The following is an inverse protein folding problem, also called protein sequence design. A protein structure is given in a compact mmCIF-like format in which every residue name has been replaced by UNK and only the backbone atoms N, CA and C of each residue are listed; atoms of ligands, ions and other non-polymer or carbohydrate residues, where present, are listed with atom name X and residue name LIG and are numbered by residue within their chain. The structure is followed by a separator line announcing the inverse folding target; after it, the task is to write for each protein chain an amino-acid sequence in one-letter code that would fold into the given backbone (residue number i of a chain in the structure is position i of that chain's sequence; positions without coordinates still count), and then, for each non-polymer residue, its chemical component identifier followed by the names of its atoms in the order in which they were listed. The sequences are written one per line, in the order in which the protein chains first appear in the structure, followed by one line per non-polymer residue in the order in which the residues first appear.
data_IF_889507721737
#
_entry.id   IF_889507721737
#
_cell.length_a   1.000
_cell.length_b   1.000
_cell.length_c   1.000
_cell.angle_alpha   90.00
_cell.angle_beta   90.00
_cell.angle_gamma   90.00
#
_symmetry.space_group_name_H-M   'P 1'
#
loop_
_entity.id
_entity.type
_entity.pdbx_description
1 polymer ?
#
# COMPACT_ATOMS: atom_id res chain seq x y z
N UNK A 1 -39.98 3.11 37.59
CA UNK A 1 -39.11 1.50 37.22
C UNK A 1 -39.19 1.62 35.66
N UNK A 2 -38.28 1.58 35.24
CA UNK A 2 -38.43 0.62 33.81
C UNK A 2 -39.24 1.24 32.67
N UNK A 3 -38.30 2.15 31.59
CA UNK A 3 -37.31 1.60 30.42
C UNK A 3 -38.23 1.82 28.98
N UNK A 4 -37.91 2.99 28.43
CA UNK A 4 -36.46 3.65 27.29
C UNK A 4 -36.95 2.39 26.17
N UNK A 5 -37.39 3.04 25.06
CA UNK A 5 -37.00 3.51 23.59
C UNK A 5 -36.32 1.91 23.01
N UNK A 6 -37.15 1.34 22.43
CA UNK A 6 -36.88 0.72 20.92
C UNK A 6 -36.53 1.71 19.84
N UNK A 7 -35.53 1.78 18.60
CA UNK A 7 -35.67 1.97 17.60
C UNK A 7 -33.70 2.37 16.80
N UNK A 8 -33.70 0.71 17.14
CA UNK A 8 -32.11 0.39 16.42
C UNK A 8 -32.13 1.09 14.95
N UNK A 9 -30.41 1.48 14.95
CA UNK A 9 -30.24 2.05 13.60
C UNK A 9 -28.76 1.39 13.46
N UNK A 10 -27.99 0.78 14.02
CA UNK A 10 -26.65 0.31 13.88
C UNK A 10 -26.20 -1.09 12.89
N UNK A 11 -26.75 -1.15 11.85
CA UNK A 11 -25.89 -2.16 11.13
C UNK A 11 -25.22 -1.66 10.00
N UNK A 12 -24.99 -0.02 9.66
CA UNK A 12 -24.05 0.45 8.53
C UNK A 12 -22.66 0.73 8.81
N UNK A 13 -22.34 -0.06 10.39
CA UNK A 13 -20.83 0.47 11.01
C UNK A 13 -20.41 -0.81 10.62
N UNK A 14 -20.77 -1.99 10.92
CA UNK A 14 -20.43 -3.43 11.25
C UNK A 14 -19.64 -4.25 10.04
N UNK A 15 -19.88 -3.57 8.71
CA UNK A 15 -19.24 -4.67 7.29
C UNK A 15 -18.10 -3.66 6.73
N UNK A 16 -18.03 -2.33 7.22
CA UNK A 16 -17.05 -1.53 7.02
C UNK A 16 -15.49 -1.64 8.75
N UNK A 17 -16.38 -1.84 9.34
CA UNK A 17 -15.42 -2.23 10.40
C UNK A 17 -14.96 -3.89 10.17
N UNK A 18 -15.91 -4.61 9.56
CA UNK A 18 -15.29 -5.84 9.48
C UNK A 18 -14.44 -6.14 8.48
N UNK A 19 -14.25 -5.62 7.01
CA UNK A 19 -13.60 -5.58 6.60
C UNK A 19 -12.11 -4.92 6.92
N UNK A 20 -12.05 -3.91 7.69
CA UNK A 20 -10.90 -2.61 8.45
C UNK A 20 -10.66 -4.02 9.12
N UNK A 21 -11.45 -4.82 9.84
CA UNK A 21 -10.74 -5.90 10.98
C UNK A 21 -10.08 -6.96 10.17
N UNK A 22 -10.64 -7.34 9.45
CA UNK A 22 -9.94 -8.60 8.27
C UNK A 22 -9.42 -8.17 7.68
N UNK A 23 -8.62 -6.72 6.80
CA UNK A 23 -7.78 -6.47 6.89
C UNK A 23 -6.22 -5.90 8.39
N UNK A 24 -6.97 -5.83 8.76
CA UNK A 24 -6.23 -5.34 10.27
C UNK A 24 -5.80 -6.22 10.84
N UNK A 25 -6.53 -7.75 10.55
CA UNK A 25 -6.21 -9.16 11.21
C UNK A 25 -4.88 -8.97 10.30
N UNK A 26 -5.24 -9.37 8.62
CA UNK A 26 -3.78 -10.02 8.20
C UNK A 26 -2.75 -9.20 8.05
N UNK A 27 -3.06 -7.97 8.11
CA UNK A 27 -2.37 -6.70 9.04
C UNK A 27 -1.50 -6.73 9.90
N UNK A 28 -2.30 -7.74 11.25
CA UNK A 28 -1.83 -8.15 11.94
C UNK A 28 -0.90 -9.51 12.11
N UNK A 29 -1.61 -10.18 11.12
CA UNK A 29 -0.92 -11.53 10.95
C UNK A 29 0.65 -10.97 10.17
N UNK A 30 0.44 -10.31 9.69
CA UNK A 30 2.13 -9.81 8.60
C UNK A 30 2.97 -9.07 9.66
N UNK A 31 2.14 -8.05 10.01
CA UNK A 31 2.72 -7.25 11.56
C UNK A 31 3.34 -8.00 12.32
N UNK A 32 2.67 -8.74 12.65
CA UNK A 32 3.07 -9.84 14.06
C UNK A 32 4.47 -10.45 13.23
N UNK A 33 4.61 -11.31 12.15
CA UNK A 33 5.38 -11.50 11.22
C UNK A 33 6.40 -11.01 11.30
N UNK A 34 6.49 -9.33 10.96
CA UNK A 34 7.23 -8.52 10.70
C UNK A 34 8.16 -8.02 11.87
N UNK A 35 7.42 -7.96 12.89
CA UNK A 35 7.61 -7.28 14.09
C UNK A 35 8.10 -8.26 15.55
N UNK A 36 7.57 -9.59 14.87
CA UNK A 36 9.03 -10.66 15.83
C UNK A 36 9.98 -10.74 14.98
N UNK A 37 10.15 -9.79 14.41
CA UNK A 37 11.48 -9.56 13.80
C UNK A 37 11.88 -7.72 14.64
N UNK A 38 11.83 -7.69 15.41
CA UNK A 38 12.16 -6.54 15.99
C UNK A 38 13.33 -5.60 14.99
N UNK A 39 12.61 -4.85 14.73
CA UNK A 39 13.75 -3.67 14.14
C UNK A 39 14.30 -3.33 12.53
N UNK A 40 12.74 -3.92 11.93
CA UNK A 40 12.70 -3.81 10.08
C UNK A 40 12.15 -2.45 9.92
N UNK A 41 11.43 -1.75 10.26
CA UNK A 41 10.60 -0.23 10.15
C UNK A 41 11.15 0.75 11.40
N UNK A 42 11.92 0.40 12.43
CA UNK A 42 12.60 1.30 13.17
C UNK A 42 14.09 1.71 12.29
N UNK A 43 14.27 2.80 11.47
CA UNK A 43 15.24 3.01 10.53
C UNK A 43 15.74 4.88 11.15
N UNK A 44 16.74 4.62 12.23
CA UNK A 44 16.81 5.76 12.25
C UNK A 44 17.65 7.36 12.11
N UNK A 45 17.31 8.70 11.46
CA UNK A 45 17.25 9.32 10.69
C UNK A 45 16.35 9.51 9.73
N UNK A 46 15.48 8.59 9.59
CA UNK A 46 14.78 8.22 8.24
C UNK A 46 13.06 7.80 8.50
N UNK A 47 12.75 8.35 9.78
CA UNK A 47 11.43 8.06 10.32
C UNK A 47 10.54 8.70 9.28
N UNK A 48 10.77 10.36 8.98
CA UNK A 48 9.66 10.76 8.34
C UNK A 48 9.30 9.74 6.59
N UNK A 49 10.17 9.08 6.17
CA UNK A 49 10.49 8.50 5.18
C UNK A 49 9.72 7.16 4.97
N UNK A 50 9.79 6.43 6.34
CA UNK A 50 9.45 5.11 6.86
C UNK A 50 7.88 5.92 7.02
N UNK A 51 7.48 6.67 8.45
CA UNK A 51 5.83 7.04 8.07
C UNK A 51 5.18 7.32 6.67
N UNK A 52 6.22 8.30 5.66
CA UNK A 52 5.42 8.40 4.16
C UNK A 52 5.07 6.75 3.55
N UNK A 53 6.30 6.02 3.80
CA UNK A 53 6.30 4.59 3.16
C UNK A 53 4.52 3.65 3.83
N UNK A 54 4.67 4.36 4.68
CA UNK A 54 3.66 3.41 5.60
C UNK A 54 2.18 3.63 5.17
N UNK A 55 2.02 4.80 5.32
CA UNK A 55 0.42 5.70 5.09
C UNK A 55 0.18 5.63 3.56
N UNK A 56 1.58 5.80 2.46
CA UNK A 56 1.53 5.50 1.45
C UNK A 56 1.27 4.24 1.02
N UNK A 57 1.34 2.94 1.48
CA UNK A 57 0.72 1.75 1.19
C UNK A 57 -0.20 1.72 1.50
N UNK A 58 -0.45 1.88 2.90
CA UNK A 58 -2.09 2.28 3.47
C UNK A 58 -3.04 3.09 2.18
N UNK A 59 -2.58 3.83 2.16
CA UNK A 59 -3.58 4.72 1.37
C UNK A 59 -3.81 4.16 0.06
N UNK A 60 -2.74 3.07 -0.68
CA UNK A 60 -2.78 2.19 -1.59
C UNK A 60 -3.78 1.15 -1.58
N UNK A 61 -3.71 0.53 -0.52
CA UNK A 61 -4.97 -0.30 0.01
C UNK A 61 -6.06 0.02 -0.22
N UNK A 62 -6.06 1.52 0.47
CA UNK A 62 -7.58 2.02 0.55
C UNK A 62 -8.61 2.03 -0.89
N UNK A 63 -7.48 2.87 -1.57
CA UNK A 63 -7.79 2.75 -3.48
C UNK A 63 -8.11 1.65 -4.22
N UNK A 64 -6.85 0.83 -3.62
CA UNK A 64 -7.48 -0.58 -4.51
C UNK A 64 -8.48 -1.49 -4.39
N UNK A 65 -8.39 -0.90 -3.04
CA UNK A 65 -10.20 -1.85 -2.23
C UNK A 65 -11.60 -1.01 -3.26
N UNK A 66 -11.72 0.06 -3.19
CA UNK A 66 -12.46 0.96 -3.80
C UNK A 66 -12.62 0.62 -5.14
N UNK A 67 -11.31 0.91 -5.79
CA UNK A 67 -11.58 0.75 -7.49
C UNK A 67 -11.98 -1.10 -7.51
N UNK A 68 -11.55 -1.81 -6.70
CA UNK A 68 -12.04 -3.41 -7.08
C UNK A 68 -13.38 -3.60 -6.81
N UNK A 69 -14.16 -2.52 -5.76
CA UNK A 69 -15.36 -2.25 -5.79
C UNK A 69 -16.32 -2.27 -6.83
N UNK A 70 -16.01 -0.82 -7.56
CA UNK A 70 -16.24 -0.18 -8.72
C UNK A 70 -16.11 -1.77 -9.71
N UNK A 71 -15.49 -2.43 -9.87
CA UNK A 71 -15.06 -3.35 -11.14
C UNK A 71 -15.65 -4.17 -10.42
N UNK A 72 -16.13 -5.06 -9.38
CA UNK A 72 -16.59 -6.04 -8.59
C UNK A 72 -15.76 -7.58 -8.78
N UNK A 73 -14.15 -6.74 -8.73
CA UNK A 73 -13.47 -8.06 -8.31
C UNK A 73 -13.21 -7.97 -7.12
N UNK A 74 -11.85 -9.16 -6.29
CA UNK A 74 -11.58 -9.63 -4.84
C UNK A 74 -11.01 -8.27 -4.35
N UNK A 75 -11.96 -7.95 -3.42
CA UNK A 75 -11.62 -6.55 -2.59
C UNK A 75 -10.55 -6.73 -1.73
N UNK A 76 -10.39 -7.88 -1.23
CA UNK A 76 -9.58 -8.49 -0.39
C UNK A 76 -8.18 -8.72 -0.90
N UNK A 77 -8.03 -9.28 -1.82
CA UNK A 77 -6.51 -9.73 -2.80
C UNK A 77 -6.40 -8.60 -3.35
N UNK A 78 -6.86 -7.80 -4.10
CA UNK A 78 -6.29 -5.87 -4.29
C UNK A 78 -6.15 -5.31 -3.23
N UNK A 79 -6.42 -5.15 -1.78
CA UNK A 79 -6.36 -4.56 -0.69
C UNK A 79 -4.69 -5.24 -0.19
N UNK A 80 -4.44 -6.19 -0.39
CA UNK A 80 -3.57 -7.18 0.75
C UNK A 80 -2.03 -6.94 -0.80
N UNK A 81 -2.62 -7.09 -1.69
CA UNK A 81 -1.47 -6.55 -2.72
C UNK A 81 -0.69 -5.40 -3.13
N UNK A 82 -1.73 -4.66 -2.89
CA UNK A 82 -1.41 -3.38 -2.91
C UNK A 82 -0.82 -2.86 -1.88
N UNK A 83 -1.17 -2.94 -0.15
CA UNK A 83 -0.38 -2.92 0.85
C UNK A 83 1.03 -3.54 1.12
N UNK A 84 1.07 -4.30 0.32
CA UNK A 84 2.31 -4.68 0.19
C UNK A 84 3.42 -4.65 -1.12
N UNK A 85 3.06 -4.01 -1.96
CA UNK A 85 3.50 -3.38 -3.05
C UNK A 85 4.60 -2.98 -2.93
N UNK A 86 5.10 -2.35 -2.18
CA UNK A 86 6.47 -1.55 -2.20
C UNK A 86 7.04 -2.40 -0.62
N UNK A 87 6.70 -3.35 0.27
CA UNK A 87 7.02 -3.89 1.10
C UNK A 87 8.81 -4.32 1.42
N UNK A 88 8.96 -4.09 0.42
CA UNK A 88 11.16 -3.86 0.12
C UNK A 88 11.75 -2.60 0.43
N UNK A 89 11.02 -1.46 0.22
CA UNK A 89 11.10 -0.15 0.27
C UNK A 89 11.95 -0.02 1.64
N UNK A 90 10.87 -0.12 2.83
CA UNK A 90 11.36 -0.08 4.26
C UNK A 90 12.38 -1.11 4.63
N UNK A 91 12.65 -2.17 4.16
CA UNK A 91 13.41 -3.38 4.11
C UNK A 91 14.71 -2.91 3.91
N UNK A 92 15.05 -2.60 2.38
CA UNK A 92 15.76 -2.25 2.04
C UNK A 92 16.63 -1.06 2.82
N UNK A 93 16.01 0.10 3.15
CA UNK A 93 16.04 1.72 3.91
C UNK A 93 16.81 0.92 5.24
N UNK A 94 16.63 -0.07 5.80
CA UNK A 94 16.60 -0.84 7.27
C UNK A 94 18.13 -1.36 6.74
N UNK A 95 18.61 -2.24 5.87
CA UNK A 95 19.55 -3.08 5.43
C UNK A 95 20.77 -1.46 5.26
N UNK A 96 20.33 -0.90 4.48
CA UNK A 96 21.36 0.67 4.10
C UNK A 96 21.93 1.35 5.51
N UNK A 97 20.84 1.81 5.90
CA UNK A 97 20.82 2.50 7.39
C UNK A 97 21.24 1.88 8.60
N UNK A 98 20.94 0.37 8.40
CA UNK A 98 21.57 -0.25 9.79
C UNK A 98 23.22 -0.39 9.60
N UNK A 99 24.53 0.35 10.56
CA UNK A 99 25.61 0.13 10.72
C UNK A 99 26.17 -1.29 10.95
N UNK A 100 25.76 -1.91 12.08
CA UNK A 100 25.44 -3.48 11.96
C UNK A 100 25.24 -3.88 10.67
N UNK A 101 24.16 -4.17 10.51
CA UNK A 101 24.24 -4.31 8.53
C UNK A 101 25.13 -4.47 7.32
N UNK A 102 25.73 -3.26 7.76
CA UNK A 102 26.60 -2.47 6.31
C UNK A 102 28.14 -3.23 6.66
N UNK A 103 28.37 -3.36 8.16
CA UNK A 103 29.17 -3.66 8.40
C UNK A 103 29.58 -5.41 8.10
N UNK A 104 28.39 -6.37 8.20
CA UNK A 104 28.26 -7.70 8.18
C UNK A 104 28.36 -7.91 6.44
N UNK A 105 27.76 -6.82 5.57
CA UNK A 105 27.76 -7.26 4.43
C UNK A 105 29.30 -6.42 3.70
N UNK A 106 29.69 -5.82 4.47
CA UNK A 106 30.88 -4.61 3.99
C UNK A 106 30.47 -3.40 2.99
N UNK A 107 29.23 -3.07 3.83
CA UNK A 107 28.85 -1.65 2.73
C UNK A 107 29.60 -0.33 3.09
N UNK A 108 29.93 0.37 2.67
CA UNK A 108 30.81 1.41 2.69
C UNK A 108 29.40 2.74 3.51
N UNK A 109 29.45 3.75 4.76
CA UNK A 109 28.65 4.56 4.48
C UNK A 109 27.97 5.21 3.20
N UNK A 110 26.70 5.46 3.15
CA UNK A 110 26.21 6.13 2.18
C UNK A 110 25.44 7.36 2.56
N UNK A 111 26.06 8.18 1.45
CA UNK A 111 25.19 9.39 1.62
C UNK A 111 23.65 8.87 1.22
N UNK A 112 22.62 10.15 1.65
CA UNK A 112 21.08 10.12 1.24
C UNK A 112 20.94 9.71 0.18
N UNK A 113 21.38 10.98 -1.07
CA UNK A 113 21.42 10.76 -2.22
C UNK A 113 21.73 8.84 -2.51
N UNK A 114 22.59 8.36 -2.63
CA UNK A 114 23.18 6.99 -2.77
C UNK A 114 22.29 6.02 -2.18
N UNK A 115 21.80 6.44 -0.88
CA UNK A 115 20.03 5.85 -0.65
C UNK A 115 18.85 5.48 -1.28
N UNK A 116 18.70 6.49 -1.86
CA UNK A 116 17.76 6.67 -2.94
C UNK A 116 17.75 6.53 -4.05
N UNK A 117 18.79 6.37 -4.92
CA UNK A 117 19.03 5.66 -6.08
C UNK A 117 19.04 4.01 -6.01
N UNK A 118 19.51 3.50 -4.94
CA UNK A 118 19.82 2.13 -4.40
C UNK A 118 18.06 1.71 -4.11
N UNK A 119 17.54 2.87 -3.55
CA UNK A 119 16.20 2.24 -3.05
C UNK A 119 15.20 2.17 -4.35
N UNK A 120 15.25 2.83 -5.41
CA UNK A 120 14.58 2.89 -6.70
C UNK A 120 15.30 1.38 -7.45
N UNK A 121 16.26 1.31 -7.35
CA UNK A 121 16.79 0.09 -8.14
C UNK A 121 16.76 -1.07 -7.43
N UNK A 122 16.93 -1.23 -5.83
CA UNK A 122 16.51 -2.22 -5.28
C UNK A 122 15.47 -2.92 -4.85
N UNK A 123 14.63 -1.83 -4.07
CA UNK A 123 13.47 -2.25 -3.63
C UNK A 123 12.23 -3.62 -4.11
N UNK A 124 12.20 -3.15 -5.34
CA UNK A 124 11.18 -4.60 -5.59
C UNK A 124 12.19 -5.54 -5.62
N UNK A 125 13.05 -5.86 -5.76
CA UNK A 125 13.95 -7.51 -5.80
C UNK A 125 13.98 -7.80 -4.22
N UNK A 126 14.01 -6.53 -3.64
CA UNK A 126 14.71 -7.27 -1.98
C UNK A 126 12.54 -7.46 -1.39
N UNK A 127 11.85 -7.10 -2.02
CA UNK A 127 10.47 -6.98 -1.61
C UNK A 127 10.06 -8.66 -2.56
N UNK A 128 10.49 -8.79 -3.42
CA UNK A 128 10.35 -10.53 -4.14
C UNK A 128 11.16 -11.43 -3.23
N UNK A 129 12.33 -11.18 -2.85
CA UNK A 129 12.64 -12.00 -1.73
C UNK A 129 12.27 -12.50 -0.96
N UNK A 130 11.54 -10.93 0.06
CA UNK A 130 10.86 -11.05 0.90
C UNK A 130 8.99 -12.21 0.90
N UNK A 131 8.81 -11.60 -0.41
CA UNK A 131 7.45 -12.64 -0.62
C UNK A 131 7.93 -14.24 -0.91
N UNK A 132 9.26 -14.23 -1.17
CA UNK A 132 9.31 -15.49 -0.98
C UNK A 132 9.93 -16.41 0.22
N UNK A 133 10.56 -15.86 1.22
CA UNK A 133 11.18 -15.92 2.44
C UNK A 133 9.43 -16.35 3.27
N UNK A 134 8.40 -15.33 2.94
CA UNK A 134 7.58 -15.02 3.57
C UNK A 134 6.46 -16.32 3.57
N UNK A 135 6.66 -17.06 2.44
CA UNK A 135 5.80 -17.87 1.16
C UNK A 135 4.26 -16.97 1.03
N UNK A 136 4.43 -15.79 1.22
CA UNK A 136 2.88 -15.08 0.03
C UNK A 136 2.63 -15.67 -1.04
N UNK A 137 1.23 -15.20 -0.74
CA UNK A 137 0.43 -15.91 -2.06
C UNK A 137 0.76 -15.11 -3.36
N UNK A 138 0.95 -16.05 -4.30
CA UNK A 138 1.59 -15.68 -5.79
C UNK A 138 1.13 -14.06 -6.37
N UNK A 139 -0.32 -13.93 -5.90
CA UNK A 139 -1.11 -12.37 -6.49
C UNK A 139 -0.11 -11.35 -5.67
N UNK A 140 0.64 -11.86 -4.65
CA UNK A 140 1.47 -10.50 -3.89
C UNK A 140 2.28 -10.70 -4.61
N UNK A 141 3.42 -11.41 -4.89
CA UNK A 141 4.95 -11.73 -5.34
C UNK A 141 4.63 -11.00 -6.80
N UNK A 142 3.80 -11.41 -7.52
CA UNK A 142 3.42 -10.79 -8.83
C UNK A 142 3.08 -9.46 -9.27
N UNK A 143 2.05 -9.07 -7.92
CA UNK A 143 2.06 -7.51 -7.99
C UNK A 143 3.34 -6.40 -7.41
N UNK A 144 3.96 -7.31 -6.26
CA UNK A 144 5.00 -6.16 -6.18
C UNK A 144 6.09 -6.14 -7.45
N UNK A 145 5.85 -7.29 -8.56
CA UNK A 145 7.08 -7.66 -10.13
C UNK A 145 6.46 -6.51 -10.92
N UNK A 146 5.02 -6.35 -10.93
CA UNK A 146 4.37 -5.50 -12.21
C UNK A 146 3.76 -3.96 -11.73
N UNK A 147 3.55 -4.12 -10.51
CA UNK A 147 2.71 -2.60 -10.17
C UNK A 147 3.06 -1.72 -11.04
N UNK A 148 4.25 -1.67 -11.52
CA UNK A 148 5.33 -0.17 -12.13
C UNK A 148 4.84 -0.61 -13.60
N UNK A 149 4.58 -2.13 -14.59
CA UNK A 149 4.73 -2.02 -15.31
C UNK A 149 3.49 -3.27 -15.67
N UNK A 150 2.10 -2.76 -15.60
CA UNK A 150 1.08 -3.73 -14.99
C UNK A 150 0.75 -4.85 -16.92
N UNK A 151 1.35 -3.90 -17.62
CA UNK A 151 1.34 -4.88 -19.02
C UNK A 151 1.73 -5.91 -19.37
N UNK A 152 3.16 -6.19 -18.26
CA UNK A 152 4.14 -7.27 -17.99
C UNK A 152 3.31 -8.44 -16.56
N UNK A 153 2.22 -8.22 -16.21
CA UNK A 153 1.72 -9.49 -15.89
C UNK A 153 0.62 -10.19 -16.33
N UNK A 154 1.16 -11.34 -16.47
CA UNK A 154 0.28 -12.80 -17.24
C UNK A 154 -1.01 -13.02 -15.94
N UNK A 155 -0.51 -12.95 -14.75
CA UNK A 155 -1.62 -13.38 -13.86
C UNK A 155 -2.01 -12.16 -12.57
N UNK A 156 -3.23 -12.19 -11.99
CA UNK A 156 -3.84 -11.18 -10.97
C UNK A 156 -3.36 -9.41 -11.93
N UNK A 157 -4.12 -9.60 -12.98
CA UNK A 157 -3.98 -8.76 -13.61
C UNK A 157 -4.98 -7.73 -13.14
N UNK A 158 -5.87 -7.67 -12.42
CA UNK A 158 -7.14 -7.28 -11.68
C UNK A 158 -6.46 -6.61 -10.66
N UNK A 159 -5.21 -7.42 -9.49
CA UNK A 159 -4.95 -6.79 -8.79
C UNK A 159 -3.59 -5.69 -9.07
N UNK A 160 -2.80 -6.27 -9.93
CA UNK A 160 -2.19 -5.57 -10.18
C UNK A 160 -2.62 -3.82 -10.70
N UNK A 161 -3.41 -3.80 -11.61
CA UNK A 161 -3.73 -2.41 -12.46
C UNK A 161 -4.71 -1.88 -11.28
N UNK A 162 -5.30 -2.51 -10.29
CA UNK A 162 -5.81 -1.93 -9.31
C UNK A 162 -4.60 -1.24 -8.06
N UNK A 163 -3.58 -2.24 -8.03
CA UNK A 163 -2.16 -1.55 -7.10
C UNK A 163 -1.99 -0.48 -7.78
N UNK A 164 -1.35 -0.46 -9.19
CA UNK A 164 -1.25 0.54 -9.79
C UNK A 164 -1.47 2.10 -10.00
N UNK A 165 -2.82 1.68 -10.22
CA UNK A 165 -3.65 2.79 -9.96
C UNK A 165 -3.94 3.53 -8.77
N UNK A 166 -4.14 2.78 -8.03
CA UNK A 166 -4.27 3.23 -6.03
C UNK A 166 -3.12 3.74 -5.79
N UNK A 167 -2.05 3.25 -6.28
CA UNK A 167 -0.53 3.82 -5.89
C UNK A 167 -0.11 5.36 -6.79
N UNK A 168 -1.11 5.40 -7.53
CA UNK A 168 -1.18 6.93 -8.29
C UNK A 168 -2.06 7.71 -7.10
N UNK A 169 -3.38 7.39 -6.60
CA UNK A 169 -3.70 7.82 -5.97
C UNK A 169 -3.49 8.28 -4.46
N UNK A 170 -3.15 7.53 -4.06
CA UNK A 170 -2.07 7.75 -2.85
C UNK A 170 -1.12 8.10 -3.23
N UNK A 171 -0.13 8.90 -4.13
CA UNK A 171 0.88 9.30 -4.61
C UNK A 171 0.10 11.21 -4.54
N UNK A 172 -1.07 11.16 -5.45
CA UNK A 172 -1.88 12.39 -5.26
C UNK A 172 -2.26 12.79 -4.11
N UNK A 173 -2.62 11.92 -2.74
CA UNK A 173 -2.95 12.44 -1.76
C UNK A 173 -2.01 13.03 -0.57
N UNK A 174 -0.68 12.97 -1.07
CA UNK A 174 0.28 13.55 -0.49
C UNK A 174 1.27 14.07 -1.22
N UNK A 175 1.45 14.70 -2.21
CA UNK A 175 1.59 16.03 -3.25
C UNK A 175 1.22 17.00 -2.69
N UNK A 176 2.15 17.87 -2.89
CA UNK A 176 1.62 19.34 -2.81
C UNK A 176 0.33 19.72 -3.46
N UNK A 177 -0.39 20.75 -3.14
CA UNK A 177 -1.55 21.01 -3.85
C UNK A 177 -1.77 21.64 -5.58
N UNK A 178 -0.01 21.71 -6.05
CA UNK A 178 0.23 22.16 -7.06
C UNK A 178 0.20 20.85 -7.88
N UNK A 179 -0.06 19.80 -8.29
CA UNK A 179 -0.21 18.80 -8.86
C UNK A 179 -1.49 18.54 -9.33
N UNK A 180 -1.91 18.46 -10.71
CA UNK A 180 -3.11 18.03 -11.41
C UNK A 180 -3.55 17.03 -11.28
N UNK A 181 -5.18 16.60 -10.93
CA UNK A 181 -5.33 15.14 -10.83
C UNK A 181 -5.40 14.62 -12.45
N UNK A 182 -4.75 15.57 -13.34
CA UNK A 182 -4.66 15.03 -14.95
C UNK A 182 -4.14 13.83 -14.98
N UNK A 183 -2.85 13.26 -14.32
CA UNK A 183 -2.08 12.12 -14.00
C UNK A 183 -3.05 11.11 -14.08
N UNK A 184 -4.13 11.15 -13.32
CA UNK A 184 -4.54 10.12 -12.72
C UNK A 184 -5.30 9.62 -13.96
N UNK A 185 -6.35 10.70 -14.69
CA UNK A 185 -7.36 10.56 -15.72
C UNK A 185 -6.76 9.89 -16.66
N UNK A 186 -5.53 10.35 -17.10
CA UNK A 186 -4.55 9.72 -18.65
C UNK A 186 -3.73 8.09 -17.80
N UNK A 187 -4.14 7.74 -16.95
CA UNK A 187 -2.87 6.64 -16.68
C UNK A 187 -3.52 5.60 -17.62
N UNK A 188 -2.75 4.98 -18.17
CA UNK A 188 -3.75 3.59 -18.82
C UNK A 188 -4.22 2.66 -18.57
N UNK A 189 -4.08 1.90 -16.92
CA UNK A 189 -5.30 1.77 -16.40
C UNK A 189 -6.52 1.87 -16.14
N UNK A 190 -7.05 3.51 -16.11
CA UNK A 190 -8.28 4.04 -16.19
C UNK A 190 -8.93 3.59 -17.74
N UNK A 191 -8.40 3.08 -18.94
CA UNK A 191 -9.18 2.45 -19.82
C UNK A 191 -9.15 0.98 -19.78
N UNK A 192 -8.34 0.46 -19.12
CA UNK A 192 -8.07 -1.30 -19.24
C UNK A 192 -8.99 -1.70 -18.26
N UNK A 193 -9.32 -0.86 -16.96
CA UNK A 193 -10.49 -1.04 -16.01
C UNK A 193 -11.56 -0.58 -16.35
N UNK A 194 -12.18 -0.42 -17.48
CA UNK A 194 -13.31 0.82 -18.17
C UNK A 194 -13.91 1.74 -17.17
N UNK A 195 -13.11 2.73 -16.14
CA UNK A 195 -13.03 3.34 -15.26
C UNK A 195 -13.60 4.77 -16.31
N UNK A 196 -14.63 5.77 -15.68
CA UNK A 196 -15.20 6.69 -16.16
C UNK A 196 -14.71 7.98 -15.73
N UNK A 197 -14.76 9.25 -16.09
CA UNK A 197 -14.71 10.04 -15.24
C UNK A 197 -15.48 9.85 -14.41
N UNK A 198 -16.46 10.11 -14.20
CA UNK A 198 -17.70 9.88 -12.94
C UNK A 198 -16.75 9.22 -11.60
N UNK A 199 -16.20 7.70 -12.17
CA UNK A 199 -15.69 6.62 -11.27
C UNK A 199 -14.59 7.42 -10.71
N UNK A 200 -13.58 7.97 -11.42
CA UNK A 200 -12.13 8.41 -10.75
C UNK A 200 -12.48 10.16 -9.52
N UNK A 201 -13.89 10.85 -10.38
CA UNK A 201 -13.98 11.93 -9.91
C UNK A 201 -14.58 10.60 -7.95
N UNK A 202 -14.84 10.10 -7.95
CA UNK A 202 -16.28 9.80 -6.92
C UNK A 202 -15.32 8.56 -5.62
N UNK A 203 -13.91 8.56 -6.60
CA UNK A 203 -12.65 8.32 -5.96
C UNK A 203 -11.60 9.45 -5.22
N UNK A 204 -11.27 10.24 -6.28
CA UNK A 204 -10.97 11.76 -5.35
C UNK A 204 -11.39 12.22 -4.53
N UNK A 205 -13.13 12.01 -4.37
CA UNK A 205 -13.78 12.67 -3.26
C UNK A 205 -13.90 11.62 -2.17
N UNK A 206 -13.24 10.70 -2.12
CA UNK A 206 -13.07 9.54 -0.87
C UNK A 206 -11.31 9.95 -0.17
N UNK A 207 -10.64 10.93 -1.30
CA UNK A 207 -9.28 11.25 -0.55
C UNK A 207 -9.69 11.58 0.94
N UNK A 208 -10.09 12.89 1.29
CA UNK A 208 -10.35 13.42 2.68
C UNK A 208 -10.28 11.92 3.59
N UNK A 209 -11.86 11.23 3.60
CA UNK A 209 -11.72 10.20 4.35
C UNK A 209 -10.91 8.89 4.27
N UNK A 210 -10.18 9.05 3.24
CA UNK A 210 -8.46 7.78 3.37
C UNK A 210 -7.84 8.56 3.97
N UNK A 211 -7.74 9.81 3.93
CA UNK A 211 -6.45 10.31 5.24
C UNK A 211 -6.49 10.37 6.36
N UNK A 212 -8.06 10.49 6.43
CA UNK A 212 -8.94 10.55 7.42
C UNK A 212 -7.94 8.91 8.75
N UNK A 213 -8.67 8.23 7.61
CA UNK A 213 -8.47 6.74 8.30
C UNK A 213 -7.31 6.54 8.62
N UNK A 214 -5.81 6.77 8.19
CA UNK A 214 -4.84 6.23 8.32
C UNK A 214 -3.44 7.50 9.26
N UNK A 215 -4.17 8.50 9.29
CA UNK A 215 -3.68 9.42 10.55
C UNK A 215 -3.45 9.11 11.61
N UNK A 216 -3.97 7.67 12.03
CA UNK A 216 -3.90 6.75 12.97
C UNK A 216 -3.50 5.53 12.59
N UNK A 217 -2.87 5.38 11.86
CA UNK A 217 -2.63 4.06 11.74
C UNK A 217 -0.90 3.60 11.53
#
# INVERSE_FOLDING_TARGET
SNSSIYGGNVEIVSLQQAVTRLGMRLMGEIAIAASLKDNIFAVPGFEEEIDYMWKHSLASSAFAKEISKLRRRNVESAYLSALLHQVGKPVLLNILNSKRLRKKLRIKELNKETILELMELLSQSVGLKLAEKWELPDQIAITIQHWTDFSKAERFKDEVMATCLASQFASFLFQDESKEASDIYEHPVVDELNLYPDDIEGLLQKSEAIEELIKFA
#
